data_IF_635008304526
#
_entry.id   IF_635008304526
#
_cell.length_a   1.000
_cell.length_b   1.000
_cell.length_c   1.000
_cell.angle_alpha   90.00
_cell.angle_beta   90.00
_cell.angle_gamma   90.00
#
_symmetry.space_group_name_H-M   'P 1'
#
loop_
_entity.id
_entity.type
_entity.pdbx_description
1 polymer ?
#
# COMPACT_ATOMS: atom_id res chain seq x y z
N UNK A 1 -5.83 -27.19 16.93
CA UNK A 1 -6.69 -25.24 16.39
C UNK A 1 -5.67 -24.95 15.10
N UNK A 2 -6.20 -25.54 14.04
CA UNK A 2 -5.38 -25.08 12.77
C UNK A 2 -4.87 -23.76 12.73
N UNK A 3 -3.53 -23.48 12.84
CA UNK A 3 -2.78 -22.62 13.01
C UNK A 3 -2.57 -21.99 11.55
N UNK A 4 -3.32 -22.05 10.66
CA UNK A 4 -3.10 -21.91 9.08
C UNK A 4 -4.09 -20.34 8.62
N UNK A 5 -4.61 -19.92 9.72
CA UNK A 5 -5.57 -18.84 8.98
C UNK A 5 -5.53 -17.51 10.14
N UNK A 6 -5.28 -16.44 9.49
CA UNK A 6 -4.97 -15.49 10.39
C UNK A 6 -6.18 -14.23 9.81
N UNK A 7 -6.42 -13.43 10.61
CA UNK A 7 -7.33 -11.98 10.06
C UNK A 7 -6.40 -11.09 9.58
N UNK A 8 -6.50 -10.58 8.32
CA UNK A 8 -6.08 -9.86 7.89
C UNK A 8 -6.24 -8.51 8.60
N UNK A 9 -5.70 -7.60 9.31
CA UNK A 9 -5.56 -6.18 9.38
C UNK A 9 -6.44 -5.43 8.72
N UNK A 10 -6.62 -5.42 7.77
CA UNK A 10 -7.01 -4.29 6.93
C UNK A 10 -8.28 -4.07 6.44
N UNK A 11 -8.52 -5.54 6.40
CA UNK A 11 -9.94 -5.81 5.69
C UNK A 11 -10.84 -6.55 6.81
N UNK A 12 -10.32 -7.37 8.02
CA UNK A 12 -10.70 -8.49 8.61
C UNK A 12 -11.40 -9.66 7.98
N UNK A 13 -10.82 -10.05 6.88
CA UNK A 13 -10.92 -11.28 6.06
C UNK A 13 -10.28 -11.96 7.13
N UNK A 14 -10.69 -13.24 7.33
CA UNK A 14 -9.99 -14.38 7.63
C UNK A 14 -9.65 -15.54 6.39
N UNK A 15 -7.75 -15.15 6.41
CA UNK A 15 -6.95 -15.89 5.06
C UNK A 15 -6.28 -16.70 5.32
N UNK A 16 -5.55 -17.52 4.53
CA UNK A 16 -4.55 -18.45 4.75
C UNK A 16 -3.25 -17.70 5.27
N UNK A 17 -2.52 -18.47 6.04
CA UNK A 17 -1.03 -17.41 6.52
C UNK A 17 -0.40 -17.19 5.87
N UNK A 18 0.00 -18.51 4.35
CA UNK A 18 0.60 -17.90 2.88
C UNK A 18 -0.41 -17.06 1.88
N UNK A 19 -1.25 -16.75 2.26
CA UNK A 19 -2.00 -15.59 1.47
C UNK A 19 -1.67 -14.34 2.16
N UNK A 20 -0.85 -13.96 3.37
CA UNK A 20 -0.41 -12.90 3.69
C UNK A 20 0.63 -12.23 3.38
N UNK A 21 1.03 -11.05 2.43
CA UNK A 21 1.66 -10.40 2.59
C UNK A 21 2.87 -10.07 3.51
N UNK A 22 3.81 -9.11 3.33
CA UNK A 22 4.66 -8.24 3.99
C UNK A 22 4.36 -6.78 4.11
N UNK A 23 5.08 -6.41 5.37
CA UNK A 23 4.62 -5.49 5.84
C UNK A 23 4.36 -3.91 5.53
N UNK A 24 3.75 -3.50 5.87
CA UNK A 24 3.10 -2.18 5.28
C UNK A 24 4.41 -1.42 5.72
N UNK A 25 4.82 -0.34 4.68
CA UNK A 25 5.63 0.83 5.18
C UNK A 25 5.14 1.32 5.95
N UNK A 26 4.20 1.96 6.03
CA UNK A 26 3.69 3.09 6.62
C UNK A 26 3.35 2.74 8.18
N UNK A 27 1.92 1.85 8.57
CA UNK A 27 1.94 1.50 9.48
C UNK A 27 2.21 0.09 10.25
N UNK A 28 3.57 -0.74 9.74
CA UNK A 28 3.80 -1.85 9.70
C UNK A 28 2.89 -3.35 9.99
N UNK A 29 1.57 -2.95 9.44
CA UNK A 29 0.44 -3.96 9.63
C UNK A 29 1.10 -5.22 8.44
N UNK A 30 0.55 -6.63 8.55
CA UNK A 30 0.73 -7.02 7.25
C UNK A 30 -0.64 -6.68 6.32
N UNK A 31 -0.54 -7.18 5.19
CA UNK A 31 -1.88 -7.55 4.67
C UNK A 31 -2.02 -8.91 3.83
N UNK A 32 -3.53 -9.32 3.40
CA UNK A 32 -3.71 -10.29 2.63
C UNK A 32 -3.75 -10.26 1.06
N UNK A 33 -3.29 -10.99 0.21
CA UNK A 33 -3.07 -10.66 -1.34
C UNK A 33 -3.68 -9.72 -1.71
N UNK A 34 -5.53 -9.53 -1.43
CA UNK A 34 -6.49 -8.70 -1.94
C UNK A 34 -6.29 -7.26 -1.49
N UNK A 35 -5.61 -6.97 -0.09
CA UNK A 35 -5.39 -6.01 0.42
C UNK A 35 -4.28 -4.95 0.12
N UNK A 36 -2.61 -5.68 -0.41
CA UNK A 36 -1.49 -5.38 -0.45
C UNK A 36 -1.72 -4.42 -1.37
N UNK A 37 -0.90 -3.57 -1.48
CA UNK A 37 -0.74 -2.67 -2.81
C UNK A 37 0.71 -2.20 -2.62
N UNK A 38 1.51 -1.95 -3.65
CA UNK A 38 2.77 -1.22 -3.94
C UNK A 38 3.00 0.30 -4.26
N UNK A 39 3.49 0.85 -3.21
CA UNK A 39 3.67 1.98 -3.89
C UNK A 39 4.21 2.11 -5.23
N UNK A 40 3.86 3.43 -5.99
CA UNK A 40 4.68 3.69 -6.97
C UNK A 40 5.68 4.20 -7.03
N UNK A 41 5.93 5.13 -6.23
CA UNK A 41 7.19 5.90 -5.87
C UNK A 41 8.33 5.16 -5.30
N UNK A 42 8.21 4.29 -4.15
CA UNK A 42 9.17 3.74 -3.25
C UNK A 42 9.08 2.36 -3.38
N UNK A 43 7.97 1.84 -4.60
CA UNK A 43 7.98 0.45 -4.86
C UNK A 43 7.94 -0.66 -3.28
N UNK A 44 7.81 0.12 -2.53
CA UNK A 44 7.41 -0.57 -1.13
C UNK A 44 6.06 -1.17 -1.25
N UNK A 45 5.57 -2.34 -0.33
CA UNK A 45 4.59 -3.21 -0.05
C UNK A 45 3.43 -2.22 0.66
N UNK A 46 2.37 -1.75 0.77
CA UNK A 46 1.81 -0.84 1.46
C UNK A 46 0.23 -1.59 1.54
N UNK A 47 -0.49 -1.17 2.56
CA UNK A 47 -2.11 -1.81 3.16
C UNK A 47 -2.88 -0.72 2.14
N UNK A 48 -4.13 -1.01 1.75
CA UNK A 48 -4.76 -0.59 1.29
C UNK A 48 -5.38 0.92 2.00
N UNK A 49 -5.49 0.56 3.06
CA UNK A 49 -5.93 2.06 4.09
C UNK A 49 -4.23 3.18 3.97
N UNK A 50 -3.59 2.76 3.63
CA UNK A 50 -1.99 3.60 3.94
C UNK A 50 -1.59 3.88 2.50
N UNK A 51 -2.47 4.42 1.49
CA UNK A 51 -2.15 4.29 0.01
C UNK A 51 -3.34 4.87 -0.79
N UNK A 52 -2.85 6.40 -1.51
CA UNK A 52 -4.09 6.85 -2.40
C UNK A 52 -3.20 7.23 -3.50
N UNK A 53 -4.38 7.05 -4.83
CA UNK A 53 -4.34 7.35 -5.90
C UNK A 53 -4.57 9.31 -5.67
N UNK A 54 -3.33 9.44 -6.91
CA UNK A 54 -2.38 10.69 -6.39
C UNK A 54 -2.01 11.67 -8.14
N UNK A 55 -2.90 12.72 -8.20
CA UNK A 55 -2.57 13.39 -9.40
C UNK A 55 -1.20 14.17 -9.43
N UNK A 56 -0.33 13.72 -10.36
CA UNK A 56 0.99 13.97 -10.28
C UNK A 56 1.52 14.62 -11.78
N UNK A 57 1.46 15.83 -11.78
CA UNK A 57 2.35 16.22 -12.71
C UNK A 57 4.03 16.05 -12.99
N UNK A 58 4.13 15.59 -14.09
CA UNK A 58 5.74 15.89 -14.24
C UNK A 58 5.87 15.97 -15.80
N UNK A 59 6.88 16.39 -15.89
CA UNK A 59 7.00 17.60 -17.53
C UNK A 59 6.21 17.92 -17.97
N UNK A 60 5.16 18.26 -17.20
CA UNK A 60 3.56 18.62 -17.80
C UNK A 60 2.73 18.27 -18.53
N UNK A 61 2.90 16.74 -18.02
CA UNK A 61 2.27 15.40 -18.19
C UNK A 61 1.29 15.29 -16.57
N UNK A 62 0.12 15.02 -16.70
CA UNK A 62 -0.70 14.83 -15.73
C UNK A 62 -0.46 12.91 -15.29
N UNK A 63 -0.02 12.20 -14.55
CA UNK A 63 -0.22 11.11 -14.08
C UNK A 63 -1.13 10.62 -13.18
N UNK A 64 -1.75 9.76 -13.29
CA UNK A 64 -2.12 9.11 -11.60
C UNK A 64 -1.37 7.85 -11.12
N UNK A 65 -0.71 8.69 -9.92
CA UNK A 65 0.11 7.35 -9.31
C UNK A 65 -0.49 6.61 -7.66
N UNK A 66 -0.38 5.73 -7.57
CA UNK A 66 -0.32 5.04 -6.04
C UNK A 66 0.40 5.10 -5.18
N UNK A 67 0.26 6.35 -4.51
CA UNK A 67 1.46 6.72 -3.55
C UNK A 67 0.75 6.09 -2.12
N UNK A 68 1.68 5.51 -1.59
CA UNK A 68 1.78 5.30 0.23
C UNK A 68 2.01 7.16 0.53
N UNK A 69 1.10 6.65 1.99
CA UNK A 69 1.19 8.40 2.83
C UNK A 69 2.40 8.71 3.00
N UNK A 70 3.26 8.43 3.54
CA UNK A 70 4.40 8.59 3.51
C UNK A 70 5.06 8.83 2.03
N UNK A 71 5.22 8.25 1.29
CA UNK A 71 5.64 9.41 0.15
C UNK A 71 4.65 10.47 -0.23
N UNK A 72 3.64 10.01 -0.57
CA UNK A 72 2.90 11.59 -0.32
C UNK A 72 3.05 12.63 1.04
N UNK A 73 3.35 12.49 1.90
CA UNK A 73 3.82 13.38 2.56
C UNK A 73 5.34 14.07 2.20
N UNK A 74 6.24 13.78 1.74
CA UNK A 74 7.30 14.06 1.16
C UNK A 74 7.20 14.62 -0.40
N UNK A 75 6.12 13.86 -1.05
CA UNK A 75 6.23 13.80 -2.69
C UNK A 75 5.80 15.51 -3.38
N UNK A 76 6.81 16.67 -3.98
CA UNK A 76 6.44 17.64 -4.36
C UNK A 76 5.32 17.11 -5.47
N UNK A 77 4.26 18.35 -5.21
CA UNK A 77 3.12 18.31 -5.81
C UNK A 77 3.20 18.58 -7.49
N UNK A 78 4.37 18.71 -8.24
CA UNK A 78 5.55 18.95 -9.10
C UNK A 78 6.80 19.24 -9.43
N UNK A 79 6.67 17.71 -9.85
CA UNK A 79 7.71 17.42 -10.44
C UNK A 79 8.28 17.85 -12.26
N UNK A 80 9.32 18.81 -11.72
CA UNK A 80 9.33 19.26 -12.59
C UNK A 80 10.37 18.71 -13.60
#
# INVERSE_FOLDING_TARGET
MDESFIACPSCGSVVRRDEVRGNCRVCGGKSCIACFRVCDECLKITCQNCIKTMEVWINGNLYLRKMCDFCVSVYPRIVR
#
